data_IF_676982997244
#
_entry.id   IF_676982997244
#
_cell.length_a   1.000
_cell.length_b   1.000
_cell.length_c   1.000
_cell.angle_alpha   90.00
_cell.angle_beta   90.00
_cell.angle_gamma   90.00
#
_symmetry.space_group_name_H-M   'P 1'
#
loop_
_entity.id
_entity.type
_entity.pdbx_description
1 polymer ?
#
# COMPACT_ATOMS: atom_id res chain seq x y z
N UNK A 1 -7.17 -13.79 1.46
CA UNK A 1 -5.68 -14.83 1.20
C UNK A 1 -4.57 -13.80 0.29
N UNK A 2 -3.75 -13.54 0.67
CA UNK A 2 -2.51 -12.86 0.60
C UNK A 2 -1.48 -13.57 -0.45
N UNK A 3 -1.32 -12.83 -1.82
CA UNK A 3 -0.94 -13.38 -2.79
C UNK A 3 -0.28 -12.18 -3.55
N UNK A 4 0.62 -12.29 -4.96
CA UNK A 4 1.39 -11.26 -5.21
C UNK A 4 0.32 -10.63 -6.39
N UNK A 5 0.38 -9.59 -6.78
CA UNK A 5 0.13 -8.69 -7.47
C UNK A 5 -0.13 -9.52 -8.97
N UNK A 6 -0.73 -9.27 -10.24
CA UNK A 6 -0.76 -10.12 -11.07
C UNK A 6 -1.25 -9.03 -12.83
N UNK A 7 -0.78 -8.98 -13.56
CA UNK A 7 -1.07 -8.48 -14.74
C UNK A 7 -3.12 -8.87 -14.72
N UNK A 8 -3.13 -9.49 -14.74
CA UNK A 8 -4.87 -9.45 -14.96
C UNK A 8 -6.00 -8.90 -13.54
N UNK A 9 -5.23 -8.22 -12.29
CA UNK A 9 -5.41 -6.98 -11.23
C UNK A 9 -5.51 -5.93 -11.63
N UNK A 10 -5.32 -5.38 -13.24
CA UNK A 10 -4.99 -4.28 -13.51
C UNK A 10 -6.51 -2.81 -13.43
N UNK A 11 -7.83 -4.02 -14.08
CA UNK A 11 -8.85 -3.53 -13.36
C UNK A 11 -9.29 -3.47 -12.12
N UNK A 12 -9.22 -4.13 -11.42
CA UNK A 12 -9.20 -4.16 -9.93
C UNK A 12 -8.17 -3.02 -9.11
N UNK A 13 -6.97 -2.92 -9.70
CA UNK A 13 -6.59 -2.27 -9.30
C UNK A 13 -7.09 -0.59 -9.45
N UNK A 14 -7.13 -0.23 -10.14
CA UNK A 14 -7.76 1.00 -10.85
C UNK A 14 -9.25 1.36 -10.50
N UNK A 15 -9.84 0.48 -9.71
CA UNK A 15 -11.58 0.60 -9.05
C UNK A 15 -11.02 0.73 -7.70
N UNK A 16 -10.26 0.36 -7.38
CA UNK A 16 -9.61 -0.03 -5.80
C UNK A 16 -9.44 1.80 -6.25
N UNK A 17 -8.12 1.63 -6.66
CA UNK A 17 -7.28 3.39 -5.81
C UNK A 17 -8.36 4.18 -6.66
N UNK A 18 -9.68 4.32 -7.52
CA UNK A 18 -10.24 5.47 -7.60
C UNK A 18 -11.47 5.73 -6.48
N UNK A 19 -11.50 4.70 -6.30
CA UNK A 19 -12.74 4.44 -5.00
C UNK A 19 -12.22 4.74 -3.35
N UNK A 20 -11.33 4.13 -3.38
CA UNK A 20 -10.20 4.29 -1.97
C UNK A 20 -9.72 5.09 -1.83
N UNK A 21 -8.94 5.61 -2.52
CA UNK A 21 -7.85 6.83 -2.17
C UNK A 21 -7.98 7.79 -3.08
N UNK A 22 -9.43 7.85 -4.19
CA UNK A 22 -9.57 8.62 -4.82
C UNK A 22 -8.68 9.75 -6.16
N UNK A 23 -7.77 8.38 -6.74
CA UNK A 23 -6.87 8.82 -7.92
C UNK A 23 -7.44 8.03 -8.93
N UNK A 24 -7.64 8.66 -10.28
CA UNK A 24 -7.78 8.36 -11.77
C UNK A 24 -6.28 7.94 -12.57
N UNK A 25 -6.11 6.80 -12.45
CA UNK A 25 -5.11 6.41 -13.65
C UNK A 25 -5.41 5.47 -14.63
N UNK A 26 -5.13 5.76 -16.35
CA UNK A 26 -5.39 4.83 -17.09
C UNK A 26 -5.02 3.52 -16.39
N UNK A 27 -5.55 2.07 -17.18
CA UNK A 27 -5.26 0.84 -17.04
C UNK A 27 -4.02 0.08 -17.72
N UNK A 28 -3.99 1.05 -19.09
CA UNK A 28 -2.88 1.07 -19.90
C UNK A 28 -1.50 1.76 -19.10
N UNK A 29 -1.65 2.56 -18.11
CA UNK A 29 -0.35 3.02 -16.95
C UNK A 29 -0.01 2.50 -16.24
N UNK A 30 -1.31 2.28 -15.18
CA UNK A 30 -1.28 1.02 -14.44
C UNK A 30 -0.40 0.03 -14.65
N UNK A 31 -0.63 -1.16 -16.14
CA UNK A 31 -0.27 -1.88 -16.45
C UNK A 31 0.98 -1.77 -16.19
N UNK A 32 1.93 -0.53 -16.87
CA UNK A 32 2.96 -0.60 -17.26
C UNK A 32 3.97 -0.23 -16.12
N UNK A 33 3.31 0.14 -15.38
CA UNK A 33 4.01 0.33 -13.83
C UNK A 33 3.70 -0.52 -13.03
N UNK A 34 2.79 -1.05 -13.21
CA UNK A 34 2.79 -2.94 -12.69
C UNK A 34 3.84 -3.31 -13.08
N UNK A 35 4.09 -3.88 -13.93
CA UNK A 35 5.19 -4.70 -14.87
C UNK A 35 6.70 -4.41 -14.48
N UNK A 36 6.70 -3.15 -14.56
CA UNK A 36 8.00 -2.51 -13.95
C UNK A 36 8.41 -2.76 -12.54
N UNK A 37 7.29 -2.23 -11.91
CA UNK A 37 7.70 -2.37 -10.14
C UNK A 37 7.87 -3.46 -9.72
N UNK A 38 6.81 -4.46 -10.57
CA UNK A 38 6.93 -6.13 -9.72
C UNK A 38 8.44 -6.76 -9.81
N UNK A 39 9.32 -5.99 -11.08
CA UNK A 39 10.58 -6.92 -11.04
C UNK A 39 11.45 -5.96 -10.65
N UNK A 40 11.01 -4.53 -9.68
CA UNK A 40 12.37 -3.81 -8.75
C UNK A 40 12.16 -4.35 -7.72
N UNK A 41 13.33 -4.64 -6.90
CA UNK A 41 13.57 -5.15 -5.81
C UNK A 41 13.39 -4.24 -4.83
N UNK A 42 13.10 -2.69 -4.96
CA UNK A 42 12.95 -1.51 -4.71
C UNK A 42 11.69 -1.42 -3.79
N UNK A 43 10.82 -2.18 -4.27
CA UNK A 43 9.48 -2.17 -4.15
C UNK A 43 8.79 -3.39 -3.99
N UNK A 44 7.69 -3.42 -3.16
CA UNK A 44 7.29 -4.79 -2.51
C UNK A 44 5.63 -4.25 -3.13
N UNK A 45 5.09 -5.37 -3.28
CA UNK A 45 3.75 -5.18 -3.91
C UNK A 45 2.86 -6.55 -3.37
N UNK A 46 1.87 -6.36 -2.69
CA UNK A 46 1.11 -7.66 -1.95
C UNK A 46 0.08 -7.51 -1.82
N UNK A 47 -0.97 -8.41 -3.07
CA UNK A 47 -2.39 -8.14 -2.36
C UNK A 47 -3.37 -8.82 -1.92
N UNK A 48 -4.45 -8.84 -1.59
CA UNK A 48 -5.62 -10.16 -0.42
C UNK A 48 -6.77 -10.21 -1.91
N UNK A 49 -6.69 -11.52 -2.04
CA UNK A 49 -7.80 -11.91 -2.77
C UNK A 49 -9.43 -12.16 -2.21
N UNK A 50 -10.25 -12.39 -2.97
CA UNK A 50 -11.39 -12.90 -2.09
C UNK A 50 -11.29 -14.68 -2.45
N UNK A 51 -11.02 -15.51 -1.56
CA UNK A 51 -11.11 -17.14 -1.36
C UNK A 51 -11.70 -17.84 -2.80
N UNK A 52 -13.47 -16.97 -2.93
CA UNK A 52 -13.84 -18.28 -3.34
C UNK A 52 -13.88 -18.15 -5.29
N UNK A 53 -13.75 -16.40 -5.43
CA UNK A 53 -13.75 -16.30 -6.85
C UNK A 53 -12.14 -15.56 -7.55
N UNK A 54 -11.51 -15.27 -6.37
CA UNK A 54 -10.06 -15.29 -6.78
C UNK A 54 -9.95 -13.61 -7.05
N UNK A 55 -11.04 -12.54 -7.06
CA UNK A 55 -10.80 -11.10 -7.02
C UNK A 55 -10.15 -10.64 -6.03
N UNK A 56 -9.50 -9.47 -6.71
CA UNK A 56 -8.55 -8.74 -5.70
C UNK A 56 -9.29 -7.84 -5.03
N UNK A 57 -8.99 -7.39 -3.72
CA UNK A 57 -9.77 -6.97 -2.73
C UNK A 57 -9.12 -6.04 -2.41
N UNK A 58 -8.14 -6.02 -2.11
CA UNK A 58 -6.83 -4.85 -1.69
C UNK A 58 -5.42 -4.93 -2.04
N UNK A 59 -5.03 -4.11 -1.80
CA UNK A 59 -3.65 -4.16 -1.57
C UNK A 59 -2.82 -3.44 -1.38
N UNK A 60 -1.08 -3.69 -0.64
CA UNK A 60 -0.18 -2.84 -0.52
C UNK A 60 0.60 -2.55 -1.30
N UNK A 61 1.15 -1.26 -1.69
CA UNK A 61 2.33 -1.23 -2.15
C UNK A 61 3.25 -0.31 -1.56
N UNK A 62 4.85 -0.85 -0.88
CA UNK A 62 5.77 0.03 -0.26
C UNK A 62 7.08 -0.19 -1.24
N UNK A 63 7.97 1.32 -0.64
CA UNK A 63 8.97 1.18 -1.32
C UNK A 63 10.28 1.04 0.00
N UNK A 64 11.45 0.68 -0.54
CA UNK A 64 12.76 0.88 -0.04
C UNK A 64 12.72 1.87 0.16
N UNK A 65 12.55 2.77 1.65
CA UNK A 65 12.58 3.92 2.38
C UNK A 65 14.66 3.86 2.60
N UNK A 66 15.53 4.37 2.07
CA UNK A 66 16.34 4.94 3.18
C UNK A 66 17.36 5.78 2.72
N UNK A 67 17.96 6.64 3.70
CA UNK A 67 18.88 7.80 3.97
C UNK A 67 19.88 7.66 4.49
N UNK A 68 20.72 8.64 4.58
CA UNK A 68 22.08 8.69 5.21
C UNK A 68 22.05 8.98 6.45
N UNK A 69 20.81 8.78 7.23
CA UNK A 69 20.48 9.40 8.53
C UNK A 69 19.96 8.19 9.43
N UNK A 70 19.67 7.33 8.69
CA UNK A 70 19.04 6.04 9.26
C UNK A 70 19.08 4.70 8.71
N UNK A 71 18.19 3.74 9.35
CA UNK A 71 18.64 2.10 8.77
C UNK A 71 17.40 2.32 7.65
N UNK A 72 17.44 1.50 6.82
CA UNK A 72 16.68 0.72 5.98
C UNK A 72 15.52 0.85 6.70
N UNK A 73 14.25 1.14 5.84
CA UNK A 73 12.54 0.80 5.62
C UNK A 73 11.92 0.97 4.95
N UNK A 74 10.74 0.44 5.24
CA UNK A 74 9.26 0.79 4.06
C UNK A 74 8.74 2.01 4.17
N UNK A 75 8.61 2.69 2.79
CA UNK A 75 7.32 3.94 3.01
C UNK A 75 6.48 3.23 1.85
N UNK A 76 5.19 3.30 2.75
CA UNK A 76 3.70 2.89 2.25
C UNK A 76 3.30 3.51 1.34
N UNK A 77 3.69 3.26 0.00
CA UNK A 77 2.78 4.61 -0.93
C UNK A 77 1.48 4.55 -1.50
N UNK A 78 0.49 3.10 -0.87
CA UNK A 78 -0.51 2.80 -1.21
C UNK A 78 -1.28 1.42 0.04
N UNK A 79 -1.94 1.67 0.47
CA UNK A 79 -2.89 0.64 1.47
C UNK A 79 -4.30 0.45 1.35
N UNK A 80 -4.57 0.20 0.07
CA UNK A 80 -6.16 0.34 -0.19
C UNK A 80 -6.86 -1.29 -0.33
N UNK A 81 -8.21 -0.87 -0.05
CA UNK A 81 -9.04 -2.36 0.19
C UNK A 81 -10.53 -1.26 -0.58
N UNK A 82 -11.33 -2.06 -1.01
CA UNK A 82 -12.05 -2.17 -1.92
C UNK A 82 -13.31 -1.71 -0.88
N UNK A 83 -13.96 -0.65 -1.31
CA UNK A 83 -15.34 0.10 -0.20
C UNK A 83 -16.13 -0.90 0.29
N UNK A 84 -16.23 -2.15 -0.47
CA UNK A 84 -17.68 -3.20 -0.71
C UNK A 84 -16.90 -4.32 0.51
N UNK A 85 -15.32 -4.29 0.65
CA UNK A 85 -14.71 -5.26 1.51
C UNK A 85 -13.86 -4.83 2.47
N UNK A 86 -14.52 -3.87 2.96
CA UNK A 86 -13.92 -2.98 4.29
C UNK A 86 -14.98 -3.56 5.52
N UNK A 87 -13.98 -3.72 6.87
CA UNK A 87 -14.59 -3.98 7.98
C UNK A 87 -14.16 -5.58 7.82
N UNK A 88 -13.50 -6.24 7.12
CA UNK A 88 -13.24 -7.79 6.93
C UNK A 88 -11.48 -8.10 7.62
N UNK A 89 -10.80 -6.93 8.17
CA UNK A 89 -9.39 -7.58 8.52
C UNK A 89 -8.53 -7.36 6.83
N UNK A 90 -8.60 -7.10 6.04
CA UNK A 90 -7.84 -7.42 4.70
C UNK A 90 -6.72 -6.47 5.08
N UNK A 91 -6.96 -5.26 5.80
CA UNK A 91 -6.32 -3.97 5.57
C UNK A 91 -4.92 -4.18 6.53
N UNK A 92 -5.25 -4.85 7.76
CA UNK A 92 -4.84 -5.44 8.45
C UNK A 92 -3.77 -6.52 8.23
N UNK A 93 -4.39 -7.59 7.48
CA UNK A 93 -3.59 -8.74 6.80
C UNK A 93 -2.75 -8.20 6.05
N UNK A 94 -2.94 -7.29 5.12
CA UNK A 94 -1.68 -6.52 4.40
C UNK A 94 -0.59 -6.17 5.10
N UNK A 95 -0.95 -5.23 5.91
CA UNK A 95 -0.32 -4.90 6.66
C UNK A 95 0.71 -5.79 7.34
N UNK A 96 0.40 -6.50 7.96
CA UNK A 96 1.26 -8.06 8.48
C UNK A 96 2.37 -8.32 7.21
N UNK A 97 1.76 -8.68 6.25
CA UNK A 97 2.44 -9.29 5.24
C UNK A 97 3.97 -8.39 4.68
N UNK A 98 3.37 -7.01 4.86
CA UNK A 98 3.98 -6.17 4.68
C UNK A 98 5.45 -6.35 6.00
N UNK A 99 5.09 -6.32 7.79
CA UNK A 99 5.72 -6.59 8.34
C UNK A 99 6.56 -7.57 8.83
N UNK A 100 5.97 -8.30 8.36
CA UNK A 100 7.19 -9.64 8.08
C UNK A 100 7.93 -9.61 7.08
N UNK A 101 8.08 -8.60 5.88
CA UNK A 101 8.40 -9.04 5.19
C UNK A 101 10.38 -8.10 5.35
N UNK A 102 9.27 -6.73 6.70
CA UNK A 102 10.41 -5.95 6.72
C UNK A 102 11.70 -6.92 7.40
N UNK A 103 10.80 -7.32 8.52
CA UNK A 103 11.56 -8.33 9.33
C UNK A 103 12.60 -9.20 8.73
N UNK A 104 12.07 -9.88 7.73
CA UNK A 104 12.77 -10.65 7.10
C UNK A 104 13.64 -9.88 6.56
N UNK A 105 14.09 -8.49 5.99
CA UNK A 105 15.05 -7.92 5.77
C UNK A 105 15.90 -7.14 6.26
N UNK A 106 15.29 -7.34 7.95
CA UNK A 106 16.45 -6.48 8.99
C UNK A 106 15.96 -5.19 8.59
N UNK A 107 14.59 -4.57 8.57
CA UNK A 107 14.27 -3.39 8.64
C UNK A 107 13.95 -3.01 9.93
N UNK A 108 14.99 -1.57 9.67
CA UNK A 108 13.88 -0.64 11.70
C UNK A 108 12.82 -0.18 11.20
N UNK A 109 11.61 -0.46 10.50
CA UNK A 109 10.83 0.74 10.58
C UNK A 109 9.97 0.62 9.30
N UNK A 110 8.44 0.66 9.14
CA UNK A 110 7.22 1.08 8.29
C UNK A 110 7.01 3.07 8.74
N UNK A 111 6.98 3.43 7.51
CA UNK A 111 6.21 4.77 7.65
C UNK A 111 5.57 4.56 6.73
N UNK A 112 4.78 5.90 6.88
CA UNK A 112 3.68 6.38 5.91
C UNK A 112 2.93 7.70 6.04
N UNK A 113 2.44 8.31 5.07
CA UNK A 113 2.17 9.66 5.04
C UNK A 113 0.54 9.55 5.18
N UNK A 114 -0.14 10.11 5.39
CA UNK A 114 -1.89 9.92 5.08
C UNK A 114 -2.42 11.20 5.69
N UNK A 115 -3.02 11.87 4.50
CA UNK A 115 -3.62 12.97 4.30
C UNK A 115 -4.40 13.27 5.59
N UNK A 116 -4.63 15.05 5.74
CA UNK A 116 -4.75 15.10 7.38
C UNK A 116 -6.43 15.15 7.74
N UNK A 117 -6.94 14.90 6.55
CA UNK A 117 -8.97 15.08 7.01
C UNK A 117 -9.04 13.33 6.51
N UNK A 118 -8.20 12.30 6.51
CA UNK A 118 -8.51 10.92 6.66
C UNK A 118 -8.71 10.19 7.64
N UNK A 119 -9.95 11.06 8.62
CA UNK A 119 -9.70 10.75 9.68
C UNK A 119 -10.23 9.26 9.96
N UNK A 120 -10.70 8.58 9.52
CA UNK A 120 -11.17 6.72 9.26
C UNK A 120 -9.48 6.02 9.42
N UNK A 121 -8.49 6.75 8.27
CA UNK A 121 -7.39 5.72 8.13
C UNK A 121 -6.34 5.65 9.35
N UNK A 122 -6.32 7.33 10.00
CA UNK A 122 -5.46 7.77 11.06
C UNK A 122 -6.05 6.56 12.16
N UNK A 123 -7.16 6.59 12.73
CA UNK A 123 -7.67 5.38 13.52
C UNK A 123 -7.42 4.06 13.09
N UNK A 124 -7.64 3.48 11.98
CA UNK A 124 -6.86 1.93 11.75
C UNK A 124 -5.62 1.99 11.91
N UNK A 125 -4.86 2.62 11.32
CA UNK A 125 -2.94 2.95 11.84
C UNK A 125 -2.57 3.11 12.87
N UNK A 126 -3.79 3.73 14.33
CA UNK A 126 -3.63 3.90 15.60
C UNK A 126 -3.93 2.20 15.95
N UNK A 127 -4.94 1.92 15.62
CA UNK A 127 -5.79 0.63 16.19
C UNK A 127 -4.48 -1.00 15.96
N UNK A 128 -3.67 -0.42 14.80
CA UNK A 128 -2.79 -2.00 14.25
C UNK A 128 -1.50 -1.55 14.83
N UNK A 129 -1.17 -0.39 16.19
CA UNK A 129 -0.14 0.11 16.33
C UNK A 129 0.91 0.87 15.47
N UNK A 130 0.24 1.36 14.93
CA UNK A 130 1.09 2.78 14.26
C UNK A 130 1.10 3.82 15.28
N UNK A 131 2.02 4.84 15.41
CA UNK A 131 2.11 5.90 16.05
C UNK A 131 1.99 7.32 15.08
N UNK A 132 1.23 8.00 15.08
CA UNK A 132 1.48 9.20 15.01
C UNK A 132 2.68 10.67 15.68
N UNK A 133 3.79 10.08 15.00
CA UNK A 133 5.09 10.98 15.41
C UNK A 133 5.39 12.45 15.01
N UNK A 134 4.90 12.64 14.00
CA UNK A 134 5.22 14.18 13.17
C UNK A 134 3.73 14.53 12.49
N UNK A 135 3.65 15.91 12.29
CA UNK A 135 3.00 16.58 11.61
C UNK A 135 3.19 17.14 10.18
N UNK A 136 3.30 16.68 9.02
CA UNK A 136 5.06 17.28 8.22
C UNK A 136 3.75 18.21 6.99
N UNK A 137 4.18 19.29 6.69
CA UNK A 137 3.92 19.46 4.98
C UNK A 137 3.93 19.05 3.83
N UNK A 138 3.58 18.82 2.91
CA UNK A 138 3.73 18.42 1.55
C UNK A 138 3.79 19.89 0.83
N UNK A 139 5.61 19.66 0.17
CA UNK A 139 5.93 20.95 -1.16
C UNK A 139 6.22 19.90 -2.49
N UNK A 140 5.20 20.39 -3.56
CA UNK A 140 5.25 19.49 -4.39
C UNK A 140 5.85 20.47 -5.72
N UNK A 141 6.21 20.48 -7.10
CA UNK A 141 6.68 20.84 -7.90
C UNK A 141 6.33 20.23 -8.73
N UNK A 142 5.14 20.74 -10.00
CA UNK A 142 4.92 19.96 -11.29
C UNK A 142 5.62 20.42 -12.39
N UNK A 143 6.09 19.37 -13.45
CA UNK A 143 6.79 19.88 -14.65
C UNK A 143 6.13 19.69 -15.74
#
# INVERSE_FOLDING_TARGET
>A
MLRDLQETDVNAICEINQEALGYSFSPEDTASQLAKLSQDSHHFLLGYEDAANHVLLGYVHAEVYESLYSKAGFNILALAVSPQAQGQGIGKSLLQGLEEEAKRCGYGFIRLNSANHRLGAHAFYEKVGYTCDKMQKRFIRIF
#
